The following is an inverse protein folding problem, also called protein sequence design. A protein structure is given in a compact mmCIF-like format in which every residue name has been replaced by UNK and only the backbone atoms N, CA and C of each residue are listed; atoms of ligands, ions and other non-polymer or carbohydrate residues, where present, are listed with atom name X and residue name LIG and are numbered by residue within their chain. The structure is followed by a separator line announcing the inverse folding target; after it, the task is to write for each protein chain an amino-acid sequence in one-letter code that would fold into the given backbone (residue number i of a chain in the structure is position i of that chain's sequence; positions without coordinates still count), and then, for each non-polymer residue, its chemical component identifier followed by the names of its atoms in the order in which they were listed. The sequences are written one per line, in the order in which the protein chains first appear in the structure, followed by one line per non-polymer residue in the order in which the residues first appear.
data_IF_095047730934
#
_entry.id   IF_095047730934
#
_cell.length_a   1.000
_cell.length_b   1.000
_cell.length_c   1.000
_cell.angle_alpha   90.00
_cell.angle_beta   90.00
_cell.angle_gamma   90.00
#
_symmetry.space_group_name_H-M   'P 1'
#
loop_
_entity.id
_entity.type
_entity.pdbx_description
1 polymer ?
#
# COMPACT_ATOMS: atom_id res chain seq x y z
N UNK A 1 -9.80 1.27 10.38
CA UNK A 1 -10.05 0.77 8.79
C UNK A 1 -10.95 1.58 8.23
N UNK A 2 -12.38 1.05 9.05
CA UNK A 2 -13.75 1.71 8.75
C UNK A 2 -13.28 3.68 8.28
N UNK A 3 -12.92 4.02 8.73
CA UNK A 3 -12.33 5.56 9.09
C UNK A 3 -11.57 5.71 7.76
N UNK A 4 -10.95 4.71 7.44
CA UNK A 4 -9.90 5.24 6.41
C UNK A 4 -10.53 5.01 4.93
N UNK A 5 -11.59 4.03 4.96
CA UNK A 5 -12.43 4.11 3.74
C UNK A 5 -13.45 5.33 3.57
N UNK A 6 -14.02 5.57 4.85
CA UNK A 6 -14.86 6.73 4.93
C UNK A 6 -14.29 7.83 4.49
N UNK A 7 -12.88 8.35 5.06
CA UNK A 7 -11.91 9.51 4.68
C UNK A 7 -11.53 9.59 3.17
N UNK A 8 -11.51 7.97 2.75
CA UNK A 8 -10.93 8.09 1.17
C UNK A 8 -12.20 8.18 -0.08
N UNK A 9 -13.50 7.98 0.21
CA UNK A 9 -14.29 7.87 -0.60
C UNK A 9 -14.71 8.94 -1.10
N UNK A 10 -15.14 10.04 -0.02
CA UNK A 10 -15.08 11.74 -0.82
C UNK A 10 -13.77 12.27 -1.73
N UNK A 11 -12.75 11.76 -1.33
CA UNK A 11 -11.49 12.13 -2.27
C UNK A 11 -11.62 12.16 -3.38
N UNK A 12 -11.76 10.50 -3.34
CA UNK A 12 -11.74 9.02 -4.73
C UNK A 12 -13.14 9.90 -5.81
N UNK A 13 -13.78 9.96 -5.11
CA UNK A 13 -15.04 10.64 -6.14
C UNK A 13 -15.31 12.02 -6.37
N UNK A 14 -14.02 13.15 -5.66
CA UNK A 14 -13.65 14.09 -6.08
C UNK A 14 -12.76 13.61 -7.27
N UNK A 15 -11.74 13.32 -7.26
CA UNK A 15 -10.79 12.74 -8.14
C UNK A 15 -12.02 12.33 -9.28
N UNK A 16 -12.77 11.16 -9.00
CA UNK A 16 -13.63 10.83 -10.28
C UNK A 16 -14.12 12.26 -11.30
N UNK A 17 -15.23 12.54 -10.38
CA UNK A 17 -15.35 14.58 -11.11
C UNK A 17 -14.24 15.47 -11.53
N UNK A 18 -13.26 15.38 -11.39
CA UNK A 18 -12.46 16.17 -12.11
C UNK A 18 -12.00 15.33 -13.37
N UNK A 19 -11.87 14.09 -13.33
CA UNK A 19 -11.52 13.41 -14.95
C UNK A 19 -12.76 13.47 -15.26
N UNK A 20 -13.79 13.16 -15.36
CA UNK A 20 -14.86 13.70 -15.82
C UNK A 20 -14.85 14.93 -16.63
N UNK A 21 -14.77 15.74 -15.93
CA UNK A 21 -14.66 17.69 -16.13
C UNK A 21 -13.05 17.39 -17.43
N UNK A 22 -12.82 16.21 -17.31
CA UNK A 22 -11.15 16.96 -18.01
C UNK A 22 -10.16 17.87 -17.46
N UNK A 23 -10.20 17.63 -16.34
CA UNK A 23 -9.37 18.97 -15.81
C UNK A 23 -8.20 17.77 -15.17
N UNK A 24 -8.00 16.69 -15.41
CA UNK A 24 -6.52 15.96 -15.14
C UNK A 24 -6.18 15.77 -16.76
N UNK A 25 -5.60 15.84 -17.44
CA UNK A 25 -4.53 16.09 -18.79
C UNK A 25 -3.61 14.27 -18.89
N UNK A 26 -3.39 13.54 -17.62
CA UNK A 26 -2.24 12.56 -17.45
C UNK A 26 -3.49 11.40 -17.54
N UNK A 27 -3.06 10.98 -18.62
CA UNK A 27 -3.77 9.17 -18.99
C UNK A 27 -3.63 8.25 -18.17
N UNK A 28 -2.59 8.18 -17.42
CA UNK A 28 -2.21 7.17 -16.46
C UNK A 28 -2.99 7.10 -15.62
N UNK A 29 -2.82 9.02 -14.70
CA UNK A 29 -3.80 9.02 -13.38
C UNK A 29 -5.09 8.67 -13.83
N UNK A 30 -5.35 8.91 -14.88
CA UNK A 30 -6.98 8.60 -15.02
C UNK A 30 -7.14 7.13 -15.25
N UNK A 31 -6.17 6.47 -15.55
CA UNK A 31 -6.72 4.94 -15.11
C UNK A 31 -6.58 4.44 -13.76
N UNK A 32 -5.41 4.68 -13.08
CA UNK A 32 -5.27 4.64 -11.78
C UNK A 32 -6.40 4.93 -10.96
N UNK A 33 -6.39 3.74 -9.92
CA UNK A 33 -7.62 3.58 -8.85
C UNK A 33 -7.14 3.05 -7.76
N UNK A 34 -7.83 3.22 -6.40
CA UNK A 34 -7.23 2.30 -5.75
C UNK A 34 -8.25 1.28 -5.09
N UNK A 35 -7.62 0.52 -4.49
CA UNK A 35 -8.15 -0.95 -3.85
C UNK A 35 -7.98 -1.18 -3.12
N UNK A 36 -8.95 -1.39 -2.06
CA UNK A 36 -8.63 -1.96 -0.08
C UNK A 36 -8.54 -3.15 -0.32
N UNK A 37 -7.83 -4.27 -0.13
CA UNK A 37 -7.55 -5.79 0.31
C UNK A 37 -7.68 -6.37 1.71
N UNK A 38 -8.80 -7.00 2.12
CA UNK A 38 -8.55 -7.97 3.50
C UNK A 38 -8.36 -9.26 3.10
N UNK A 39 -7.14 -9.62 3.94
CA UNK A 39 -7.12 -11.10 3.66
C UNK A 39 -7.54 -11.65 4.79
N UNK A 40 -7.71 -12.82 4.80
CA UNK A 40 -8.12 -13.92 5.64
C UNK A 40 -7.46 -14.95 5.77
N UNK A 41 -7.02 -15.49 6.86
CA UNK A 41 -5.94 -16.54 7.25
C UNK A 41 -4.85 -16.31 7.10
N UNK A 42 -3.97 -15.36 7.42
CA UNK A 42 -2.75 -15.08 7.76
C UNK A 42 -1.75 -15.81 8.63
N UNK A 43 -2.84 -15.93 9.64
CA UNK A 43 -1.87 -16.41 10.77
C UNK A 43 -1.84 -18.25 10.39
N UNK A 44 -0.44 -18.92 10.97
CA UNK A 44 -0.45 -20.29 10.96
C UNK A 44 -1.47 -20.92 12.03
N UNK A 45 -1.97 -22.14 11.68
CA UNK A 45 -2.90 -23.31 12.42
C UNK A 45 -2.05 -23.84 13.50
N UNK A 46 -0.50 -23.97 13.37
CA UNK A 46 0.44 -24.70 14.25
C UNK A 46 1.56 -24.32 13.89
N UNK A 47 2.81 -24.80 12.99
CA UNK A 47 3.80 -24.37 12.15
C UNK A 47 3.75 -23.05 11.51
N UNK A 48 4.46 -21.91 11.50
CA UNK A 48 4.71 -21.27 10.48
C UNK A 48 5.45 -21.97 9.36
N UNK A 49 4.62 -22.26 8.15
CA UNK A 49 5.28 -22.98 6.77
C UNK A 49 4.73 -22.96 5.29
N UNK A 50 5.46 -22.68 4.93
CA UNK A 50 4.91 -22.30 3.46
C UNK A 50 3.39 -22.45 3.12
N UNK A 51 2.70 -23.61 3.57
CA UNK A 51 1.21 -24.39 3.59
C UNK A 51 0.76 -24.18 4.62
N UNK A 52 1.21 -23.76 5.58
CA UNK A 52 0.20 -23.11 6.87
C UNK A 52 0.59 -21.88 7.28
N UNK A 53 0.39 -20.70 6.77
CA UNK A 53 0.01 -19.43 6.51
C UNK A 53 -0.05 -18.98 5.20
N UNK A 54 -0.89 -17.62 5.42
CA UNK A 54 -1.21 -16.72 4.40
C UNK A 54 -2.23 -17.11 3.53
N UNK A 55 -3.09 -18.03 4.23
CA UNK A 55 -3.66 -18.68 3.04
C UNK A 55 -4.72 -17.97 2.28
N UNK A 56 -5.62 -17.04 2.79
CA UNK A 56 -6.06 -15.72 1.53
C UNK A 56 -4.95 -15.36 0.90
N UNK A 57 -4.04 -14.43 0.94
CA UNK A 57 -3.15 -14.12 0.24
C UNK A 57 -2.88 -15.12 -0.94
N UNK A 58 -2.46 -16.28 -0.80
CA UNK A 58 -1.66 -17.07 -1.45
C UNK A 58 -3.35 -17.59 -2.40
N UNK A 59 -4.41 -17.62 -1.95
CA UNK A 59 -5.80 -18.54 -2.79
C UNK A 59 -5.77 -16.73 -3.74
N UNK A 60 -5.86 -15.72 -3.09
CA UNK A 60 -5.99 -14.32 -4.24
C UNK A 60 -5.29 -14.12 -5.29
N UNK A 61 -3.60 -14.10 -4.51
CA UNK A 61 -2.77 -13.67 -5.75
C UNK A 61 -2.89 -14.99 -6.65
N UNK A 62 -2.61 -16.30 -6.41
CA UNK A 62 -3.40 -17.01 -7.57
C UNK A 62 -4.42 -16.79 -8.59
N UNK A 63 -5.69 -16.78 -7.65
CA UNK A 63 -6.60 -16.39 -8.72
C UNK A 63 -6.38 -15.01 -9.44
N UNK A 64 -6.21 -14.03 -9.05
CA UNK A 64 -5.70 -12.89 -9.98
C UNK A 64 -4.54 -12.95 -10.60
N UNK A 65 -3.76 -14.05 -10.51
CA UNK A 65 -2.75 -14.08 -11.83
C UNK A 65 -3.00 -15.17 -13.18
N UNK A 66 -4.18 -15.31 -12.64
CA UNK A 66 -4.69 -16.86 -13.59
C UNK A 66 -6.07 -15.96 -14.19
N UNK A 67 -6.58 -14.52 -13.75
CA UNK A 67 -7.54 -13.77 -13.82
C UNK A 67 -7.63 -13.11 -15.14
N UNK A 68 -8.18 -13.05 -16.70
CA UNK A 68 -7.80 -12.19 -17.00
C UNK A 68 -8.43 -11.40 -17.20
N UNK A 69 -8.51 -9.70 -17.94
CA UNK A 69 -9.14 -8.54 -18.01
C UNK A 69 -9.85 -8.61 -19.39
N UNK A 70 -11.00 -8.37 -19.47
CA UNK A 70 -11.45 -8.53 -20.90
C UNK A 70 -11.46 -7.00 -21.29
N UNK A 71 -10.93 -7.21 -22.46
CA UNK A 71 -11.12 -5.86 -23.15
C UNK A 71 -11.99 -5.19 -23.23
N UNK A 72 -12.63 -4.45 -22.26
CA UNK A 72 -13.50 -3.22 -22.17
C UNK A 72 -13.25 -2.24 -23.12
N UNK A 73 -13.77 -1.94 -24.28
CA UNK A 73 -13.61 -1.08 -25.41
C UNK A 73 -12.85 0.20 -25.26
N UNK A 74 -12.55 0.52 -23.78
CA UNK A 74 -11.84 1.91 -23.36
C UNK A 74 -10.44 1.92 -22.93
N UNK A 75 -9.99 0.82 -22.90
CA UNK A 75 -8.73 0.12 -22.38
C UNK A 75 -8.28 0.15 -23.68
N UNK A 76 -7.66 0.72 -24.79
CA UNK A 76 -7.46 0.68 -25.81
C UNK A 76 -6.12 0.36 -25.87
N UNK A 77 -5.73 -0.66 -26.15
CA UNK A 77 -4.17 -0.67 -27.06
C UNK A 77 -2.82 -1.65 -25.82
N UNK A 78 -3.53 -1.68 -24.38
CA UNK A 78 -2.49 -3.08 -24.03
C UNK A 78 -1.99 -3.60 -24.95
N UNK A 79 -0.92 -4.85 -24.58
CA UNK A 79 -0.83 -5.93 -25.50
C UNK A 79 -0.59 -6.95 -24.37
N UNK A 80 -1.86 -7.86 -24.91
CA UNK A 80 -1.81 -9.08 -24.50
C UNK A 80 -3.18 -8.99 -23.56
N UNK A 81 -3.47 -10.30 -23.28
CA UNK A 81 -4.27 -10.77 -22.18
C UNK A 81 -3.38 -10.01 -20.88
N UNK A 82 -3.53 -9.10 -20.17
CA UNK A 82 -3.38 -8.65 -19.13
C UNK A 82 -4.25 -9.08 -17.89
N UNK A 83 -3.25 -9.75 -17.03
CA UNK A 83 -3.72 -10.23 -15.42
C UNK A 83 -4.20 -9.45 -14.42
N UNK A 84 -5.27 -9.94 -13.45
CA UNK A 84 -5.72 -8.76 -12.34
C UNK A 84 -4.41 -8.55 -11.59
N UNK A 85 -3.44 -9.69 -11.15
CA UNK A 85 -2.60 -9.43 -10.91
C UNK A 85 -1.60 -8.43 -11.38
N UNK A 86 -1.37 -8.18 -13.03
CA UNK A 86 -0.09 -7.78 -13.27
C UNK A 86 -0.98 -6.00 -13.39
N UNK A 87 -2.07 -5.47 -13.35
CA UNK A 87 -2.76 -4.17 -13.18
C UNK A 87 -1.99 -3.61 -11.65
N UNK A 88 -1.43 -4.64 -10.82
CA UNK A 88 -1.03 -3.69 -9.07
C UNK A 88 0.42 -3.17 -9.48
N UNK A 89 0.34 -1.50 -9.40
CA UNK A 89 1.29 -1.00 -9.46
C UNK A 89 1.88 -0.90 -8.55
N UNK A 90 1.52 -0.93 -7.18
CA UNK A 90 2.37 -1.22 -5.99
C UNK A 90 1.09 -1.62 -5.04
N UNK A 91 1.77 -2.80 -3.62
CA UNK A 91 0.85 -3.64 -2.44
C UNK A 91 1.66 -2.85 -1.42
N UNK A 92 0.48 -1.80 -0.94
CA UNK A 92 1.17 -1.42 0.31
C UNK A 92 0.44 -2.24 1.41
N UNK A 93 1.11 -3.05 2.66
CA UNK A 93 0.52 -4.04 2.78
C UNK A 93 0.77 -3.46 4.55
N UNK A 94 -0.25 -2.96 5.34
CA UNK A 94 0.08 -2.80 6.81
C UNK A 94 -0.21 -3.46 7.77
N UNK A 95 0.26 -4.22 8.66
CA UNK A 95 0.82 -5.02 9.80
C UNK A 95 1.22 -4.55 10.92
N UNK A 96 1.05 -4.82 11.90
CA UNK A 96 1.69 -4.85 13.21
C UNK A 96 1.24 -3.00 13.66
N UNK A 97 0.51 -2.63 13.67
CA UNK A 97 0.55 -0.80 13.78
C UNK A 97 -0.54 -0.89 15.03
N UNK A 98 -0.17 -0.11 15.88
CA UNK A 98 -0.81 0.08 17.02
C UNK A 98 -0.18 0.12 18.21
N UNK A 99 1.46 -0.40 18.44
CA UNK A 99 2.43 -0.58 19.43
C UNK A 99 2.66 1.34 19.51
N UNK A 100 3.33 1.87 20.62
CA UNK A 100 4.18 2.90 20.90
C UNK A 100 5.41 3.13 20.03
N UNK A 101 5.59 4.08 18.95
CA UNK A 101 6.91 4.24 18.32
C UNK A 101 7.39 3.69 17.87
N UNK A 102 6.37 2.77 16.53
CA UNK A 102 6.90 1.60 15.55
C UNK A 102 8.21 2.64 14.71
N UNK A 103 8.92 1.62 14.14
CA UNK A 103 9.82 1.79 13.34
C UNK A 103 9.99 1.59 12.45
N UNK A 104 9.44 2.08 11.60
CA UNK A 104 9.38 1.33 10.14
C UNK A 104 10.04 1.46 9.15
N UNK A 105 10.67 0.43 8.23
CA UNK A 105 12.01 0.61 7.06
C UNK A 105 11.49 0.23 5.92
N UNK A 106 12.49 0.63 4.77
CA UNK A 106 12.44 0.53 3.55
C UNK A 106 12.94 -1.44 3.53
N UNK A 107 11.38 -2.00 2.81
CA UNK A 107 11.92 -3.70 2.60
C UNK A 107 12.55 -3.82 1.17
N UNK A 108 12.10 -2.71 0.07
CA UNK A 108 12.42 -3.11 -1.10
C UNK A 108 13.00 -1.86 -2.07
N UNK A 109 13.74 -1.95 -2.76
CA UNK A 109 14.43 -0.94 -3.49
C UNK A 109 13.61 -0.40 -4.67
N UNK A 110 12.65 -1.13 -5.27
CA UNK A 110 11.64 -0.86 -6.50
C UNK A 110 10.69 0.21 -6.00
N UNK A 111 10.30 0.01 -4.40
CA UNK A 111 9.25 1.09 -3.93
C UNK A 111 9.69 1.73 -3.20
N UNK A 112 11.56 2.05 -2.97
CA UNK A 112 11.96 2.99 -2.13
C UNK A 112 11.75 4.32 -2.04
N UNK A 113 11.13 4.86 -3.43
CA UNK A 113 10.83 6.43 -3.54
C UNK A 113 9.76 6.43 -3.13
N UNK A 114 8.61 5.62 -2.86
CA UNK A 114 7.26 5.36 -2.27
C UNK A 114 7.60 5.81 -0.50
N UNK A 115 8.30 4.94 -0.07
CA UNK A 115 9.13 4.95 1.11
C UNK A 115 9.43 6.13 1.34
N UNK A 116 9.92 7.23 1.15
CA UNK A 116 9.94 8.47 0.83
C UNK A 116 9.42 9.08 1.01
N UNK A 117 8.25 9.33 -0.07
CA UNK A 117 7.18 10.12 -0.28
C UNK A 117 6.30 9.81 1.09
N UNK A 118 6.06 8.80 1.50
CA UNK A 118 5.42 8.41 2.96
C UNK A 118 6.17 9.37 4.55
N UNK A 119 7.28 9.46 4.13
CA UNK A 119 8.17 10.24 5.03
C UNK A 119 8.19 11.64 4.75
N UNK A 120 7.74 12.48 3.60
CA UNK A 120 8.06 13.58 3.20
C UNK A 120 6.24 13.84 3.55
N UNK A 121 5.32 13.43 3.57
CA UNK A 121 3.82 13.16 4.21
C UNK A 121 3.72 13.41 5.53
N UNK A 122 4.55 12.53 6.10
CA UNK A 122 4.55 12.53 7.68
C UNK A 122 5.12 13.78 8.10
N UNK A 123 6.15 13.91 7.39
CA UNK A 123 7.09 15.19 8.32
C UNK A 123 5.73 16.60 7.98
N UNK A 124 5.34 16.34 6.34
CA UNK A 124 4.10 17.63 6.40
C UNK A 124 2.88 17.62 7.46
N UNK A 125 2.58 16.61 7.73
CA UNK A 125 1.89 16.62 8.76
C UNK A 125 2.34 16.90 10.56
N UNK A 126 3.47 16.61 10.51
CA UNK A 126 3.59 17.23 11.88
C UNK A 126 4.13 18.51 11.86
N UNK A 127 4.34 18.91 10.79
CA UNK A 127 4.69 20.72 10.54
C UNK A 127 3.67 21.71 10.70
N UNK A 128 2.28 20.84 10.33
CA UNK A 128 1.06 21.54 10.10
C UNK A 128 0.41 21.39 11.85
N UNK A 129 0.99 20.75 12.39
CA UNK A 129 0.43 20.33 13.68
C UNK A 129 -0.97 19.33 13.66
N UNK A 130 -0.70 18.37 13.05
CA UNK A 130 -1.71 17.18 12.60
C UNK A 130 -1.60 16.22 13.86
N UNK A 131 -0.97 15.83 14.30
CA UNK A 131 -0.75 14.85 14.97
C UNK A 131 -0.80 15.06 16.50
N UNK A 132 -1.88 14.36 17.53
CA UNK A 132 -2.28 14.52 18.65
C UNK A 132 -1.31 13.24 19.31
N UNK A 133 -0.57 14.23 20.18
CA UNK A 133 0.15 12.89 21.14
C UNK A 133 -0.29 13.39 22.81
N UNK A 134 -0.11 12.15 23.03
CA UNK A 134 -0.75 11.71 24.64
C UNK A 134 -0.20 13.10 25.56
N UNK A 135 -1.26 13.07 26.68
CA UNK A 135 -1.61 14.47 27.54
C UNK A 135 -0.11 13.99 28.49
N UNK A 136 1.23 14.03 28.00
CA UNK A 136 1.95 14.48 29.09
C UNK A 136 3.01 15.86 28.90
N UNK A 137 1.86 16.86 28.24
CA UNK A 137 2.69 18.83 29.09
C UNK A 137 3.73 18.72 28.38
N UNK A 138 3.89 18.62 27.15
CA UNK A 138 5.39 18.69 26.21
C UNK A 138 4.54 19.43 24.81
N UNK A 139 5.28 20.14 24.50
CA UNK A 139 4.35 21.03 22.90
C UNK A 139 4.60 19.69 21.84
N UNK A 140 3.45 19.79 20.96
CA UNK A 140 3.64 18.70 19.64
C UNK A 140 4.98 18.66 19.27
N UNK A 141 5.58 20.02 18.82
CA UNK A 141 6.86 20.02 18.02
C UNK A 141 8.14 19.27 18.84
N UNK A 142 7.85 19.06 20.22
CA UNK A 142 9.34 18.56 20.88
C UNK A 142 8.64 17.49 20.77
N UNK A 143 7.69 16.47 20.43
CA UNK A 143 7.25 14.88 20.82
C UNK A 143 7.66 14.50 19.27
N UNK A 144 7.50 15.34 18.45
CA UNK A 144 7.75 14.85 16.53
C UNK A 144 8.81 13.88 16.46
N UNK A 145 8.61 12.39 16.80
CA UNK A 145 9.51 11.00 16.38
C UNK A 145 9.31 10.56 15.22
N UNK A 146 9.87 10.91 14.15
CA UNK A 146 9.62 10.07 12.96
C UNK A 146 8.94 8.56 13.15
N UNK A 147 8.30 8.12 12.70
CA UNK A 147 7.84 6.86 12.49
C UNK A 147 8.96 5.72 11.30
N UNK A 148 9.33 6.81 10.88
CA UNK A 148 9.96 5.85 9.65
C UNK A 148 11.67 6.11 9.39
N UNK A 149 12.23 5.18 9.61
CA UNK A 149 13.59 4.94 9.66
C UNK A 149 14.08 6.03 8.13
N UNK A 150 14.85 6.93 8.15
CA UNK A 150 15.94 6.89 7.15
C UNK A 150 16.66 6.41 6.51
N UNK A 151 16.25 6.16 5.09
CA UNK A 151 16.99 5.44 3.93
C UNK A 151 18.43 5.32 3.96
N UNK A 152 19.24 5.09 5.23
CA UNK A 152 21.04 5.63 5.28
C UNK A 152 21.56 4.39 4.24
N UNK A 153 21.46 3.97 3.16
CA UNK A 153 22.05 3.17 2.20
C UNK A 153 21.77 1.63 2.84
N UNK A 154 21.23 1.31 3.89
CA UNK A 154 21.05 0.41 4.34
C UNK A 154 19.49 -0.44 4.10
N UNK A 155 19.61 -1.14 3.15
CA UNK A 155 18.65 -1.95 3.02
C UNK A 155 17.99 -3.03 3.88
N UNK A 156 16.82 -3.44 4.53
CA UNK A 156 16.75 -4.45 4.89
C UNK A 156 16.74 -5.83 4.41
N UNK A 157 17.90 -6.49 4.15
CA UNK A 157 18.09 -7.68 3.29
C UNK A 157 17.26 -9.26 4.54
N UNK A 158 16.01 -8.54 5.40
CA UNK A 158 15.45 -9.65 6.44
C UNK A 158 14.07 -9.67 5.63
N UNK A 159 14.18 -10.84 4.93
CA UNK A 159 12.89 -10.89 4.34
C UNK A 159 11.75 -11.55 5.20
N UNK A 160 10.83 -9.98 5.38
CA UNK A 160 9.69 -10.58 6.54
C UNK A 160 8.67 -12.00 5.76
N UNK A 161 8.34 -13.03 6.00
CA UNK A 161 7.20 -13.61 5.81
C UNK A 161 5.61 -13.28 5.81
N UNK A 162 4.77 -12.81 5.20
CA UNK A 162 3.94 -12.14 5.13
C UNK A 162 3.10 -12.08 4.01
N UNK A 163 1.48 -11.45 3.93
CA UNK A 163 0.64 -11.76 2.91
C UNK A 163 1.32 -11.09 1.54
N UNK A 164 2.63 -10.61 1.23
CA UNK A 164 2.99 -9.71 0.00
C UNK A 164 3.73 -10.83 -0.43
N UNK A 165 3.69 -11.83 0.05
CA UNK A 165 4.89 -12.72 -0.55
C UNK A 165 4.46 -13.67 -1.88
N UNK A 166 3.06 -13.49 -1.99
CA UNK A 166 2.73 -14.46 -2.99
C UNK A 166 2.45 -13.64 -4.32
N UNK A 167 2.58 -12.33 -3.72
CA UNK A 167 2.08 -11.35 -4.75
C UNK A 167 3.52 -10.57 -5.95
N UNK A 168 4.54 -10.93 -4.61
CA UNK A 168 6.00 -10.17 -5.01
C UNK A 168 6.37 -11.40 -5.87
N UNK A 169 5.99 -12.71 -6.05
CA UNK A 169 6.64 -13.74 -6.37
C UNK A 169 6.11 -14.23 -7.94
N UNK A 170 4.48 -13.47 -8.16
CA UNK A 170 3.44 -13.73 -9.12
C UNK A 170 3.41 -12.85 -9.92
N UNK A 171 3.67 -11.51 -9.26
CA UNK A 171 3.42 -10.20 -9.70
C UNK A 171 4.52 -9.37 -11.56
N UNK A 172 5.35 -10.40 -11.44
CA UNK A 172 6.27 -10.28 -12.01
C UNK A 172 7.24 -8.84 -11.72
N UNK A 173 8.20 -8.52 -11.23
CA UNK A 173 8.70 -7.70 -10.89
C UNK A 173 9.47 -7.08 -12.70
#
# INVERSE_FOLDING_TARGET
MLDLAETLDPLLIERQERLDAGEEDDDDVAETTLQLVFFDGEEAFKDWTATDSIYGARHLAHKWSTTYLTSNTKRRLLPGSETEIGTIEHLILLDLLGAPRPLIRSSFVDTAWLFDAMIAVEKRLAEAGAFVYGDDGAETQEKYTSFFVPRAGAYNFGGIEDDHIPFLRLGNT
#
